data_IF_359186587445
#
_entry.id   IF_359186587445
#
_cell.length_a   1.000
_cell.length_b   1.000
_cell.length_c   1.000
_cell.angle_alpha   90.00
_cell.angle_beta   90.00
_cell.angle_gamma   90.00
#
_symmetry.space_group_name_H-M   'P 1'
#
loop_
_entity.id
_entity.type
_entity.pdbx_description
1 polymer ?
#
# COMPACT_ATOMS: atom_id res chain seq x y z
N UNK A 1 -1.23 -0.22 9.29
CA UNK A 1 -1.25 -1.07 8.22
C UNK A 1 0.16 -0.66 7.80
N UNK A 2 0.43 0.41 7.19
CA UNK A 2 1.39 1.01 6.80
C UNK A 2 2.66 0.42 7.00
N UNK A 3 3.07 0.64 8.32
CA UNK A 3 4.22 -0.01 8.79
C UNK A 3 4.83 -1.16 8.51
N UNK A 4 3.12 -2.25 8.33
CA UNK A 4 3.51 -3.70 7.53
C UNK A 4 3.62 -3.40 6.39
N UNK A 5 3.41 -2.66 5.09
CA UNK A 5 3.57 -2.56 4.08
C UNK A 5 4.87 -2.27 3.82
N UNK A 6 5.52 -1.11 4.36
CA UNK A 6 6.58 -0.77 4.10
C UNK A 6 7.54 -2.02 4.89
N UNK A 7 7.46 -2.72 6.02
CA UNK A 7 8.25 -3.30 6.66
C UNK A 7 8.47 -4.50 5.30
N UNK A 8 7.08 -5.02 4.47
CA UNK A 8 7.45 -6.04 3.77
C UNK A 8 8.05 -5.76 2.36
N UNK A 9 8.48 -4.29 2.11
CA UNK A 9 9.15 -3.51 0.85
C UNK A 9 9.92 -3.59 1.03
N UNK A 10 10.63 -3.22 2.78
CA UNK A 10 12.24 -3.47 3.25
C UNK A 10 12.70 -5.05 3.18
N UNK A 11 12.10 -5.69 3.72
CA UNK A 11 12.34 -6.95 3.51
C UNK A 11 12.69 -7.77 2.27
N UNK A 12 11.71 -7.05 1.21
CA UNK A 12 11.74 -8.07 -0.24
C UNK A 12 13.20 -7.45 -0.85
N UNK A 13 13.22 -6.27 -0.82
CA UNK A 13 14.93 -5.14 -0.80
C UNK A 13 16.05 -6.14 -0.19
N UNK A 14 15.94 -6.10 1.13
CA UNK A 14 17.31 -6.72 1.40
C UNK A 14 17.20 -8.19 0.74
N UNK A 15 16.35 -9.05 1.02
CA UNK A 15 16.48 -10.19 0.34
C UNK A 15 17.03 -10.70 -1.18
N UNK A 16 16.23 -9.45 -2.11
CA UNK A 16 16.50 -9.25 -3.64
C UNK A 16 18.10 -8.99 -3.73
N UNK A 17 18.52 -7.71 -2.59
CA UNK A 17 20.26 -7.65 -2.75
C UNK A 17 20.68 -9.22 -2.46
N UNK A 18 20.74 -9.98 -1.35
CA UNK A 18 21.18 -10.82 -0.93
C UNK A 18 21.27 -12.10 -2.18
N UNK A 19 20.08 -12.11 -2.88
CA UNK A 19 19.98 -12.57 -4.33
C UNK A 19 21.17 -12.28 -5.40
N UNK A 20 21.19 -10.85 -5.20
CA UNK A 20 21.84 -10.13 -6.60
C UNK A 20 23.13 -10.61 -6.21
N UNK A 21 23.42 -10.77 -4.64
CA UNK A 21 24.86 -10.94 -4.29
C UNK A 21 25.33 -12.40 -4.65
N UNK A 22 24.33 -13.48 -4.14
CA UNK A 22 24.81 -14.90 -3.96
C UNK A 22 24.70 -15.66 -5.75
N UNK A 23 23.76 -15.03 -6.53
CA UNK A 23 23.10 -15.54 -7.75
C UNK A 23 23.39 -14.35 -8.84
N UNK A 24 24.31 -13.07 -8.65
CA UNK A 24 24.11 -11.82 -9.92
C UNK A 24 22.40 -11.90 -10.41
N UNK A 25 21.82 -12.18 -10.11
CA UNK A 25 20.70 -12.11 -10.54
C UNK A 25 19.44 -10.90 -9.78
N UNK A 26 19.00 -10.30 -10.34
CA UNK A 26 17.62 -9.21 -9.58
C UNK A 26 16.26 -9.67 -9.96
N UNK A 27 15.90 -10.13 -8.72
CA UNK A 27 14.46 -11.01 -9.05
C UNK A 27 13.19 -9.83 -9.04
N UNK A 28 13.18 -8.64 -8.69
CA UNK A 28 12.72 -7.57 -8.95
C UNK A 28 13.56 -6.26 -9.39
N UNK A 29 13.34 -5.30 -10.46
CA UNK A 29 14.26 -3.95 -10.13
C UNK A 29 13.60 -3.11 -8.97
N UNK A 30 15.29 -2.28 -8.85
CA UNK A 30 15.15 -1.57 -7.78
C UNK A 30 14.50 -0.33 -7.99
N UNK A 31 13.95 0.39 -8.89
CA UNK A 31 12.83 1.14 -9.41
C UNK A 31 11.75 0.74 -9.10
N UNK A 32 11.16 -0.51 -9.37
CA UNK A 32 10.10 -0.55 -9.10
C UNK A 32 9.81 -1.09 -7.42
N UNK A 33 11.01 -0.96 -6.75
CA UNK A 33 10.61 -1.31 -4.72
C UNK A 33 10.75 0.39 -4.36
N UNK A 34 11.24 0.91 -5.07
CA UNK A 34 11.61 2.44 -4.59
C UNK A 34 10.01 3.14 -5.16
N UNK A 35 9.72 2.71 -6.27
CA UNK A 35 8.46 3.45 -6.59
C UNK A 35 6.75 2.68 -5.70
N UNK A 36 7.39 1.74 -5.18
CA UNK A 36 6.27 0.94 -4.29
C UNK A 36 6.15 1.85 -2.71
N UNK A 37 7.24 1.73 -2.12
CA UNK A 37 7.97 3.12 -1.14
C UNK A 37 7.00 4.57 -1.16
N UNK A 38 7.88 5.04 -2.32
CA UNK A 38 6.92 6.26 -2.77
C UNK A 38 5.66 6.44 -2.67
N UNK A 39 4.60 5.58 -3.08
CA UNK A 39 3.19 5.09 -3.24
C UNK A 39 2.94 5.01 -1.80
N UNK A 40 3.38 4.55 -0.33
CA UNK A 40 3.48 4.32 0.80
C UNK A 40 3.45 5.48 1.51
N UNK A 41 3.66 6.86 1.31
CA UNK A 41 3.59 8.28 1.59
C UNK A 41 2.22 8.63 1.50
N UNK A 42 1.82 8.71 0.22
CA UNK A 42 0.00 8.95 0.21
C UNK A 42 -0.90 8.00 0.43
N UNK A 43 -0.35 6.67 0.97
CA UNK A 43 -1.22 5.63 1.57
C UNK A 43 -1.28 6.01 3.32
N UNK A 44 -0.15 6.64 3.71
CA UNK A 44 -0.50 7.55 5.08
C UNK A 44 -1.67 8.03 5.30
N UNK A 45 -0.90 9.27 4.33
CA UNK A 45 -2.40 10.48 3.92
C UNK A 45 -3.75 10.32 3.93
N UNK A 46 -3.87 8.70 3.44
CA UNK A 46 -5.23 8.40 2.72
C UNK A 46 -5.89 7.83 3.90
N UNK A 47 -5.38 7.16 5.16
CA UNK A 47 -5.93 6.92 6.52
C UNK A 47 -5.97 7.55 7.11
N UNK A 48 -5.23 8.57 7.43
CA UNK A 48 -5.51 10.08 8.03
C UNK A 48 -6.77 10.45 7.65
N UNK A 49 -6.78 10.60 6.43
CA UNK A 49 -8.50 10.96 5.65
C UNK A 49 -9.55 10.10 5.73
N UNK A 50 -9.39 9.02 5.76
CA UNK A 50 -10.18 7.98 6.05
C UNK A 50 -10.99 8.57 7.57
N UNK A 51 -9.75 7.88 8.56
CA UNK A 51 -10.44 8.48 9.68
C UNK A 51 -10.78 9.64 10.73
N UNK A 52 -10.98 11.14 10.09
CA UNK A 52 -11.94 12.02 9.84
C UNK A 52 -12.40 11.92 9.28
N UNK A 53 -13.16 11.42 8.21
CA UNK A 53 -14.19 11.38 7.86
C UNK A 53 -15.26 10.10 8.40
N UNK A 54 -14.95 8.89 8.83
CA UNK A 54 -15.70 7.88 9.89
C UNK A 54 -15.74 8.87 11.52
N UNK A 55 -14.59 9.76 11.93
CA UNK A 55 -15.14 10.85 13.15
C UNK A 55 -15.84 11.59 12.74
N UNK A 56 -15.93 12.40 11.57
CA UNK A 56 -17.43 13.38 11.00
C UNK A 56 -18.39 12.45 11.04
N UNK A 57 -18.67 11.45 10.11
CA UNK A 57 -19.60 10.16 10.39
C UNK A 57 -20.38 9.90 11.44
N UNK A 58 -19.71 9.49 12.48
CA UNK A 58 -19.65 9.77 13.69
C UNK A 58 -20.37 10.49 14.17
N UNK A 59 -19.98 11.45 14.24
CA UNK A 59 -20.90 13.05 14.37
C UNK A 59 -21.98 13.32 13.46
N UNK A 60 -22.48 12.33 12.54
CA UNK A 60 -23.60 12.77 11.63
C UNK A 60 -24.54 13.73 11.83
N UNK A 61 -25.10 13.70 13.12
CA UNK A 61 -26.37 14.39 13.62
C UNK A 61 -26.35 16.46 13.57
N UNK A 62 -24.63 16.24 13.90
CA UNK A 62 -24.09 17.80 13.67
C UNK A 62 -24.45 18.51 12.26
N UNK A 63 -24.52 17.44 11.35
CA UNK A 63 -24.46 17.74 9.95
C UNK A 63 -25.72 17.82 9.01
N UNK A 64 -26.02 18.20 7.79
CA UNK A 64 -27.25 18.39 7.03
C UNK A 64 -26.80 16.42 6.61
N UNK A 65 -27.85 16.33 5.51
CA UNK A 65 -27.75 15.08 4.68
C UNK A 65 -27.42 15.33 3.18
N UNK A 66 -27.16 16.19 3.03
CA UNK A 66 -26.05 16.84 1.92
C UNK A 66 -24.31 16.58 2.09
N UNK A 67 -24.11 17.01 3.39
CA UNK A 67 -22.69 17.12 4.18
C UNK A 67 -22.00 15.62 4.07
N UNK A 68 -23.20 14.79 4.86
CA UNK A 68 -23.47 13.20 5.12
C UNK A 68 -22.81 12.62 3.78
N UNK A 69 -23.84 12.44 2.64
CA UNK A 69 -23.93 12.34 1.57
C UNK A 69 -22.23 12.35 0.96
N UNK A 70 -21.98 13.90 0.97
CA UNK A 70 -20.71 13.92 0.71
C UNK A 70 -19.45 13.01 1.52
N UNK A 71 -19.46 12.74 2.35
CA UNK A 71 -18.52 12.00 3.25
C UNK A 71 -18.64 10.60 3.24
N UNK A 72 -19.84 10.18 2.66
CA UNK A 72 -20.10 8.91 2.53
C UNK A 72 -19.38 8.56 0.91
N UNK A 73 -19.77 9.34 -0.11
CA UNK A 73 -19.09 9.40 -1.09
C UNK A 73 -17.45 9.23 -1.03
N UNK A 74 -17.31 10.41 -0.25
CA UNK A 74 -15.31 10.67 0.36
C UNK A 74 -14.98 9.40 0.49
N UNK A 75 -15.50 8.46 2.04
CA UNK A 75 -15.23 7.45 2.40
C UNK A 75 -15.09 6.20 1.58
N UNK A 76 -16.29 6.29 1.12
CA UNK A 76 -16.06 5.17 -0.43
C UNK A 76 -14.51 5.17 -1.29
N UNK A 77 -14.59 6.57 -1.44
CA UNK A 77 -13.63 6.68 -2.58
C UNK A 77 -12.43 6.24 -2.04
N UNK A 78 -11.97 6.38 -0.62
CA UNK A 78 -10.68 6.25 0.15
C UNK A 78 -10.76 4.27 0.82
N UNK A 79 -11.68 4.16 0.58
CA UNK A 79 -11.84 2.42 1.11
C UNK A 79 -11.17 2.05 -0.58
N UNK A 80 -11.49 2.64 -1.44
CA UNK A 80 -11.28 2.11 -3.13
C UNK A 80 -9.92 2.11 -2.96
N UNK A 81 -9.32 3.87 -2.94
CA UNK A 81 -7.57 3.66 -2.83
C UNK A 81 -7.16 2.88 -1.79
N UNK A 82 -7.68 2.54 -0.54
CA UNK A 82 -7.05 1.30 0.38
C UNK A 82 -6.59 0.31 -0.18
N UNK A 83 -8.14 -0.52 -0.89
CA UNK A 83 -7.69 -1.75 -2.00
C UNK A 83 -6.81 -2.06 -2.82
N UNK A 84 -6.70 -0.46 -3.76
CA UNK A 84 -5.80 -0.34 -4.52
C UNK A 84 -4.28 -0.37 -4.11
N UNK A 85 -4.00 -0.52 -2.56
CA UNK A 85 -2.50 -0.31 -2.19
C UNK A 85 -2.45 -1.66 -1.57
N UNK A 86 -3.45 -2.20 -1.15
CA UNK A 86 -3.38 -3.85 -0.81
C UNK A 86 -3.02 -4.24 -2.01
N UNK A 87 -3.14 -4.19 -3.03
CA UNK A 87 -3.44 -5.32 -4.65
C UNK A 87 -1.88 -4.86 -5.17
N UNK A 88 -1.60 -3.54 -4.42
CA UNK A 88 -0.06 -3.24 -5.58
C UNK A 88 0.70 -3.81 -4.63
N UNK A 89 0.63 -4.05 -3.39
CA UNK A 89 1.75 -4.53 -2.35
C UNK A 89 1.37 -6.35 -2.77
N UNK A 90 0.57 -7.18 -2.53
CA UNK A 90 0.48 -8.33 -2.89
C UNK A 90 0.34 -8.59 -4.34
N UNK A 91 0.65 -8.03 -5.48
CA UNK A 91 1.31 -8.41 -6.74
C UNK A 91 2.65 -8.08 -6.64
N UNK A 92 3.35 -7.09 -5.67
CA UNK A 92 4.53 -7.07 -5.51
C UNK A 92 5.33 -8.46 -4.99
N UNK A 93 4.70 -9.32 -3.87
CA UNK A 93 4.83 -10.06 -3.74
C UNK A 93 4.92 -11.36 -4.70
N UNK A 94 4.01 -11.71 -5.75
CA UNK A 94 3.28 -12.55 -6.70
C UNK A 94 4.84 -12.50 -7.59
N UNK A 95 5.45 -11.60 -8.04
CA UNK A 95 6.06 -11.23 -8.96
C UNK A 95 7.73 -10.95 -8.53
N UNK A 96 8.01 -10.55 -7.09
CA UNK A 96 8.99 -11.57 -6.65
C UNK A 96 8.78 -12.94 -6.20
N UNK A 97 7.88 -13.87 -5.88
CA UNK A 97 8.13 -15.20 -5.79
C UNK A 97 8.03 -15.81 -7.22
N UNK A 98 7.47 -14.99 -8.29
CA UNK A 98 7.44 -15.69 -9.51
C UNK A 98 8.76 -15.77 -10.37
N UNK A 99 9.48 -14.22 -10.13
CA UNK A 99 10.70 -14.64 -10.55
C UNK A 99 12.12 -15.56 -9.92
N UNK A 100 11.83 -15.65 -7.99
CA UNK A 100 12.42 -16.26 -6.94
C UNK A 100 13.68 -17.58 -7.97
N UNK A 101 15.03 -17.23 -7.89
CA UNK A 101 15.62 -18.24 -8.44
C UNK A 101 15.67 -19.95 -7.63
N UNK A 102 15.51 -20.81 -8.72
CA UNK A 102 15.16 -22.39 -8.39
C UNK A 102 16.79 -22.27 -7.23
N UNK A 103 16.43 -23.46 -6.71
CA UNK A 103 16.87 -24.09 -5.74
C UNK A 103 17.67 -24.98 -6.15
N UNK A 104 18.53 -24.68 -7.04
CA UNK A 104 19.94 -25.67 -7.86
C UNK A 104 21.03 -26.10 -6.48
#
# INVERSE_FOLDING_TARGET
>A
MEDNFKKTIEILTDINELIKKKKQIEVVSKSELDDKIDNLDEYSDLLENMTQNIEKLSNSHLYSTDEIRSLLLKLHLNFADYIWHIDEIHDLLKDFIGNFPDSN
#
